data_IF_918881448681
#
_entry.id   IF_918881448681
#
_cell.length_a   1.000
_cell.length_b   1.000
_cell.length_c   1.000
_cell.angle_alpha   90.00
_cell.angle_beta   90.00
_cell.angle_gamma   90.00
#
_symmetry.space_group_name_H-M   'P 1'
#
loop_
_entity.id
_entity.type
_entity.pdbx_description
1 polymer ?
#
# COMPACT_ATOMS: atom_id res chain seq x y z
N UNK A 1 -14.69 -11.73 13.95
CA UNK A 1 -15.48 -10.90 14.44
C UNK A 1 -13.83 -9.51 15.01
N UNK A 2 -13.46 -9.52 14.06
CA UNK A 2 -12.00 -8.36 14.18
C UNK A 2 -11.95 -6.93 13.73
N UNK A 3 -12.63 -6.43 13.03
CA UNK A 3 -12.55 -5.03 11.99
C UNK A 3 -12.29 -3.70 13.01
N UNK A 4 -12.52 -3.88 14.01
CA UNK A 4 -12.21 -2.24 14.66
C UNK A 4 -11.32 -2.10 15.51
N UNK A 5 -10.52 -2.95 16.33
CA UNK A 5 -9.61 -2.80 17.17
C UNK A 5 -8.22 -2.89 16.15
N UNK A 6 -7.89 -2.78 14.96
CA UNK A 6 -6.58 -2.63 14.16
C UNK A 6 -6.95 -1.44 13.63
N UNK A 7 -7.61 -0.57 13.36
CA UNK A 7 -7.84 0.98 12.91
C UNK A 7 -7.41 2.19 13.98
N UNK A 8 -8.53 1.09 15.12
CA UNK A 8 -7.42 2.24 16.51
C UNK A 8 -5.93 2.01 16.51
N UNK A 9 -5.55 0.81 16.39
CA UNK A 9 -4.18 0.42 16.73
C UNK A 9 -3.01 0.82 15.81
N UNK A 10 -3.35 0.97 14.21
CA UNK A 10 -2.88 1.40 13.15
C UNK A 10 -2.45 3.12 13.62
N UNK A 11 -3.04 3.61 14.40
CA UNK A 11 -3.69 5.16 15.01
C UNK A 11 -2.77 5.74 16.10
N UNK A 12 -2.09 4.68 16.81
CA UNK A 12 -1.84 4.89 18.28
C UNK A 12 -0.25 4.36 18.09
N UNK A 13 0.57 4.02 17.13
CA UNK A 13 2.05 3.19 17.22
C UNK A 13 2.85 3.62 16.30
N UNK A 14 3.98 3.64 16.05
CA UNK A 14 4.60 3.87 14.96
C UNK A 14 4.67 2.96 13.82
N UNK A 15 4.70 3.23 12.80
CA UNK A 15 3.81 2.09 11.94
C UNK A 15 5.02 1.60 11.04
N UNK A 16 5.34 0.69 10.75
CA UNK A 16 6.44 0.31 9.43
C UNK A 16 5.66 -0.75 8.55
N UNK A 17 5.16 0.45 7.51
CA UNK A 17 4.77 -0.28 5.90
C UNK A 17 5.77 -0.31 4.57
N UNK A 18 6.09 -1.40 4.67
CA UNK A 18 7.24 -2.60 3.85
C UNK A 18 6.94 -2.39 2.31
N UNK A 19 6.70 -1.65 1.07
CA UNK A 19 6.89 -2.19 -0.12
C UNK A 19 7.51 -3.46 -0.76
N UNK A 20 7.45 -4.51 -0.96
CA UNK A 20 7.70 -6.11 -1.73
C UNK A 20 7.62 -5.79 -2.87
N UNK A 21 8.64 -5.28 -3.97
CA UNK A 21 8.59 -5.44 -5.50
C UNK A 21 8.93 -6.90 -5.79
N UNK A 22 8.23 -7.79 -6.92
CA UNK A 22 8.20 -8.34 -7.45
C UNK A 22 9.72 -8.31 -8.42
N UNK A 23 9.54 -7.79 -8.85
CA UNK A 23 10.67 -7.04 -10.33
C UNK A 23 12.00 -6.55 -9.57
N UNK A 24 12.00 -5.81 -8.82
CA UNK A 24 13.72 -5.60 -7.96
C UNK A 24 13.88 -6.77 -7.17
N UNK A 25 12.97 -7.30 -6.50
CA UNK A 25 14.16 -8.94 -5.81
C UNK A 25 14.35 -9.43 -6.94
N UNK A 26 13.55 -9.93 -8.05
CA UNK A 26 14.07 -10.90 -9.63
C UNK A 26 15.16 -10.05 -9.96
N UNK A 27 15.42 -9.41 -9.74
CA UNK A 27 16.92 -8.41 -10.10
C UNK A 27 17.72 -8.15 -9.57
N UNK A 28 17.69 -8.31 -7.81
CA UNK A 28 18.53 -8.76 -7.33
C UNK A 28 18.84 -10.60 -6.54
N UNK A 29 18.26 -11.39 -7.41
CA UNK A 29 18.50 -12.44 -7.29
C UNK A 29 17.55 -13.63 -5.96
N UNK A 30 16.59 -12.65 -5.59
CA UNK A 30 16.08 -12.61 -4.24
C UNK A 30 14.63 -13.38 -4.31
N UNK A 31 13.99 -14.74 -3.66
CA UNK A 31 13.05 -15.38 -3.48
C UNK A 31 11.87 -14.53 -2.31
N UNK A 32 11.03 -13.84 -3.50
CA UNK A 32 10.03 -12.79 -2.96
C UNK A 32 9.37 -13.57 -1.71
N UNK A 33 8.80 -15.09 -1.27
CA UNK A 33 8.82 -15.59 -0.29
C UNK A 33 9.12 -15.74 0.73
N UNK A 34 10.19 -16.00 0.56
CA UNK A 34 11.47 -15.90 1.84
C UNK A 34 11.65 -14.55 2.51
N UNK A 35 12.10 -13.51 1.58
CA UNK A 35 11.50 -11.81 2.03
C UNK A 35 10.53 -11.91 2.31
N UNK A 36 8.95 -12.23 2.43
CA UNK A 36 7.68 -11.80 2.78
C UNK A 36 8.08 -12.89 4.19
N UNK A 37 8.36 -14.16 4.66
CA UNK A 37 8.64 -14.67 5.35
C UNK A 37 9.56 -13.60 6.44
N UNK A 38 10.67 -12.99 6.10
CA UNK A 38 11.77 -12.70 6.66
C UNK A 38 10.99 -11.37 7.51
N UNK A 39 10.57 -10.42 6.36
CA UNK A 39 9.53 -8.89 6.96
C UNK A 39 8.77 -9.36 7.88
N UNK A 40 7.79 -10.16 7.66
CA UNK A 40 6.83 -10.41 8.34
C UNK A 40 7.10 -11.01 9.87
N UNK A 41 8.19 -11.55 9.89
CA UNK A 41 8.55 -12.11 11.40
C UNK A 41 9.29 -10.64 12.08
N UNK A 42 9.61 -9.57 11.86
CA UNK A 42 10.23 -8.13 11.78
C UNK A 42 9.33 -7.52 12.49
N UNK A 43 9.64 -6.30 13.00
CA UNK A 43 8.66 -4.95 13.44
C UNK A 43 7.28 -4.45 12.43
N UNK A 44 7.48 -4.84 11.32
CA UNK A 44 6.66 -4.36 10.03
C UNK A 44 5.35 -4.50 10.48
N UNK A 45 4.63 -3.78 10.55
CA UNK A 45 2.85 -3.87 10.50
C UNK A 45 2.14 -4.32 9.67
N UNK A 46 2.61 -3.34 8.08
CA UNK A 46 2.25 -3.79 6.78
C UNK A 46 3.13 -4.11 5.91
N UNK A 47 2.65 -5.30 4.86
CA UNK A 47 3.04 -5.62 3.49
C UNK A 47 2.46 -5.20 2.66
N UNK A 48 2.72 -4.44 1.67
CA UNK A 48 2.45 -4.45 0.37
C UNK A 48 3.05 -5.12 -0.74
N UNK A 49 2.58 -5.58 -1.57
CA UNK A 49 2.46 -6.76 -2.56
C UNK A 49 2.64 -5.55 -4.02
N UNK A 50 3.49 -5.31 -4.36
CA UNK A 50 3.63 -5.36 -5.79
C UNK A 50 4.12 -6.04 -6.68
N UNK A 51 3.54 -5.99 -7.86
CA UNK A 51 3.91 -7.47 -8.77
C UNK A 51 3.33 -6.87 -10.10
N UNK A 52 4.83 -5.90 -10.88
CA UNK A 52 4.10 -5.69 -12.34
C UNK A 52 4.80 -6.30 -13.70
N UNK A 53 3.61 -6.21 -14.43
CA UNK A 53 3.96 -7.17 -15.57
C UNK A 53 4.17 -8.76 -15.19
N UNK A 54 3.43 -9.05 -14.64
CA UNK A 54 2.20 -10.57 -13.72
C UNK A 54 1.62 -10.99 -14.54
N UNK A 55 0.98 -12.17 -15.29
CA UNK A 55 -0.17 -12.44 -15.66
C UNK A 55 -0.85 -12.75 -14.52
N UNK A 56 -2.47 -13.04 -14.69
CA UNK A 56 -3.16 -12.90 -13.56
C UNK A 56 -3.54 -14.43 -12.16
N UNK A 57 -2.78 -15.07 -12.89
CA UNK A 57 -2.76 -16.39 -12.42
C UNK A 57 -1.93 -16.36 -11.66
N UNK A 58 -0.89 -15.97 -11.75
CA UNK A 58 1.07 -15.89 -10.80
C UNK A 58 0.42 -15.17 -9.82
N UNK A 59 0.04 -13.63 -10.11
CA UNK A 59 -0.27 -13.28 -9.02
C UNK A 59 -1.31 -13.28 -8.29
N UNK A 60 -2.19 -14.14 -8.88
CA UNK A 60 -3.22 -14.54 -7.48
C UNK A 60 -2.57 -15.31 -6.55
N UNK A 61 -1.64 -16.50 -7.21
CA UNK A 61 -1.16 -17.26 -6.37
C UNK A 61 -0.20 -16.82 -5.72
N UNK A 62 0.57 -16.04 -6.12
CA UNK A 62 1.73 -15.33 -5.10
C UNK A 62 0.48 -14.34 -4.05
N UNK A 63 -0.30 -13.28 -4.32
CA UNK A 63 -1.19 -12.94 -3.68
C UNK A 63 -1.49 -13.69 -2.20
N UNK A 64 -2.42 -15.06 -2.53
CA UNK A 64 -2.37 -16.09 -1.61
C UNK A 64 -1.60 -16.66 -1.06
N UNK A 65 -0.41 -16.83 -1.90
CA UNK A 65 0.82 -17.49 -0.24
C UNK A 65 1.32 -16.27 0.40
N UNK A 66 1.58 -15.07 -0.12
CA UNK A 66 2.03 -13.55 0.99
C UNK A 66 0.79 -13.76 2.25
N UNK A 67 -0.70 -13.72 1.65
CA UNK A 67 -2.26 -13.87 2.36
C UNK A 67 -1.85 -15.08 3.75
N UNK A 68 -1.35 -16.24 3.22
CA UNK A 68 -1.20 -16.78 4.64
C UNK A 68 -0.29 -16.32 5.35
N UNK A 69 1.24 -16.10 5.09
CA UNK A 69 2.61 -15.97 5.48
C UNK A 69 2.18 -14.77 6.66
N UNK A 70 1.40 -14.04 6.15
CA UNK A 70 1.08 -12.40 6.61
C UNK A 70 0.17 -12.63 8.03
N UNK A 71 -1.08 -13.37 7.47
CA UNK A 71 -1.99 -13.93 8.79
C UNK A 71 -1.53 -14.52 9.72
N UNK A 72 -0.62 -15.77 9.15
CA UNK A 72 -0.09 -16.14 10.52
C UNK A 72 0.94 -15.41 11.69
N UNK A 73 1.69 -14.13 10.62
CA UNK A 73 2.19 -13.76 11.57
C UNK A 73 1.68 -12.67 12.00
N UNK A 74 0.26 -12.36 12.02
CA UNK A 74 -0.36 -11.21 12.30
C UNK A 74 -0.21 -9.96 11.72
N UNK A 75 0.30 -9.56 10.82
CA UNK A 75 0.70 -8.62 9.64
C UNK A 75 -0.08 -8.47 9.11
N UNK A 76 -0.62 -7.12 8.43
CA UNK A 76 -1.38 -7.05 7.39
C UNK A 76 -0.79 -6.99 5.98
N UNK A 77 -1.88 -7.54 4.82
CA UNK A 77 -1.44 -7.79 3.51
C UNK A 77 -2.29 -6.66 2.81
N UNK A 78 -1.59 -6.21 2.09
CA UNK A 78 -2.02 -4.54 0.94
C UNK A 78 -1.66 -5.12 -0.41
N UNK A 79 -2.33 -5.01 -1.21
CA UNK A 79 -2.30 -5.54 -2.89
C UNK A 79 -2.21 -4.04 -3.72
N UNK A 80 -1.12 -3.92 -4.10
CA UNK A 80 -0.91 -2.89 -5.11
C UNK A 80 -1.47 -2.99 -6.53
N UNK A 81 -2.54 -1.65 -6.90
CA UNK A 81 -3.34 -1.43 -7.91
C UNK A 81 -4.30 -2.16 -8.27
N UNK A 82 -4.15 -3.54 -8.45
CA UNK A 82 -5.13 -4.72 -8.59
C UNK A 82 -6.54 -5.59 -7.34
N UNK A 83 -7.33 -4.35 -7.62
CA UNK A 83 -8.82 -4.47 -6.59
C UNK A 83 -9.46 -6.16 -6.29
N UNK A 84 -9.34 -6.15 -8.25
CA UNK A 84 -9.88 -7.71 -8.33
C UNK A 84 -8.67 -9.00 -7.51
N UNK A 85 -7.72 -9.26 -7.74
CA UNK A 85 -6.87 -9.85 -6.94
C UNK A 85 -6.57 -9.43 -5.21
N UNK A 86 -6.61 -8.20 -5.16
CA UNK A 86 -7.11 -7.67 -3.46
C UNK A 86 -8.40 -8.39 -2.82
N UNK A 87 -9.36 -8.59 -3.42
CA UNK A 87 -11.10 -8.71 -3.35
C UNK A 87 -10.69 -10.59 -3.22
N UNK A 88 -9.81 -11.10 -4.30
CA UNK A 88 -9.93 -12.67 -4.61
C UNK A 88 -9.48 -13.35 -3.43
N UNK A 89 -7.88 -12.57 -3.16
CA UNK A 89 -7.03 -12.99 -2.37
C UNK A 89 -7.32 -12.99 -0.61
N UNK A 90 -8.37 -12.14 -0.53
CA UNK A 90 -8.61 -11.46 0.77
C UNK A 90 -7.94 -10.92 1.65
N UNK A 91 -6.92 -10.09 0.79
CA UNK A 91 -5.98 -8.83 1.07
C UNK A 91 -6.76 -8.08 2.64
N UNK A 92 -6.16 -7.48 3.40
CA UNK A 92 -6.54 -6.47 4.10
C UNK A 92 -6.58 -5.02 3.70
N UNK A 93 -6.07 -4.98 2.56
CA UNK A 93 -6.68 -3.62 1.71
C UNK A 93 -5.68 -3.98 0.39
N UNK A 94 -6.12 -2.49 -0.18
CA UNK A 94 -5.76 -2.00 -1.82
C UNK A 94 -4.95 -0.57 -1.70
N UNK A 95 -4.04 -0.57 -2.52
CA UNK A 95 -3.52 0.49 -2.42
C UNK A 95 -3.46 0.85 -3.89
N UNK A 96 -3.75 1.90 -4.15
CA UNK A 96 -4.10 2.70 -5.81
C UNK A 96 -2.96 3.88 -5.83
N UNK A 97 -2.50 4.10 -7.19
CA UNK A 97 -1.93 5.14 -7.69
C UNK A 97 -3.02 6.03 -8.10
N UNK A 98 -2.91 7.34 -9.37
CA UNK A 98 -3.94 8.01 -9.90
C UNK A 98 -4.01 7.76 -11.26
N UNK A 99 -3.44 6.27 -11.80
CA UNK A 99 -4.04 5.67 -12.72
C UNK A 99 -5.06 4.23 -12.85
N UNK A 100 -4.99 4.04 -11.42
CA UNK A 100 -5.92 2.82 -11.22
C UNK A 100 -7.43 2.96 -11.39
N UNK A 101 -8.73 2.40 -10.51
CA UNK A 101 -9.61 2.32 -10.52
C UNK A 101 -9.74 3.54 -9.30
N UNK A 102 -10.98 3.85 -9.75
CA UNK A 102 -11.48 5.17 -8.87
C UNK A 102 -11.88 4.58 -7.35
N UNK A 103 -11.57 5.33 -6.21
CA UNK A 103 -11.82 5.09 -5.10
C UNK A 103 -13.40 4.76 -4.09
N UNK A 104 -14.22 5.06 -5.24
CA UNK A 104 -15.67 5.01 -4.96
C UNK A 104 -16.20 3.24 -5.52
N UNK A 105 -15.35 3.35 -6.44
CA UNK A 105 -15.61 1.42 -7.17
C UNK A 105 -14.51 0.49 -6.36
N UNK A 106 -13.16 1.10 -5.74
CA UNK A 106 -12.54 0.35 -4.75
C UNK A 106 -13.42 -0.33 -3.46
N UNK A 107 -13.47 1.13 -2.94
CA UNK A 107 -14.61 0.71 -1.68
C UNK A 107 -15.91 -0.30 -1.70
N UNK A 108 -16.68 0.03 -2.75
CA UNK A 108 -17.90 -1.06 -3.13
C UNK A 108 -17.58 -2.11 -3.08
N UNK A 109 -16.23 -3.00 -4.04
CA UNK A 109 -15.63 -3.96 -4.32
C UNK A 109 -14.96 -4.70 -2.95
N UNK A 110 -14.14 -3.38 -2.05
CA UNK A 110 -13.67 -4.48 -1.30
C UNK A 110 -14.45 -4.21 0.41
N UNK A 111 -15.74 -3.23 -0.15
CA UNK A 111 -16.11 -3.23 1.15
C UNK A 111 -15.83 -2.26 2.32
N UNK A 112 -16.58 -1.69 3.38
CA UNK A 112 -15.74 -0.75 4.52
C UNK A 112 -15.03 -1.33 5.49
N UNK A 113 -14.89 -2.99 5.08
CA UNK A 113 -13.84 -2.93 6.49
C UNK A 113 -12.37 -3.13 5.52
N UNK A 114 -12.10 -2.89 4.80
CA UNK A 114 -10.63 -3.27 3.71
C UNK A 114 -9.99 -1.82 4.07
N UNK A 115 -8.79 -1.84 3.79
CA UNK A 115 -8.04 -0.42 4.14
C UNK A 115 -7.59 -0.25 2.48
N UNK A 116 -8.45 1.09 2.58
CA UNK A 116 -7.48 1.39 0.88
C UNK A 116 -7.12 3.06 1.14
N UNK A 117 -5.95 2.37 0.64
CA UNK A 117 -4.81 3.49 0.37
C UNK A 117 -4.72 4.45 -0.83
N UNK A 118 -4.66 5.75 -1.13
CA UNK A 118 -3.89 6.04 -1.99
C UNK A 118 -2.47 7.02 -2.49
N UNK A 119 -2.26 6.72 -3.17
CA UNK A 119 -0.66 7.89 -3.48
C UNK A 119 -0.83 9.33 -3.84
N UNK A 120 -0.22 9.77 -3.40
CA UNK A 120 -0.05 11.58 -3.62
C UNK A 120 1.23 11.81 -4.18
N UNK A 121 1.42 12.42 -5.27
CA UNK A 121 2.87 13.39 -5.44
C UNK A 121 2.83 14.90 -5.37
N UNK A 122 1.54 15.56 -5.00
CA UNK A 122 1.57 16.64 -5.25
C UNK A 122 0.26 17.30 -3.81
N UNK A 123 0.32 18.39 -3.81
CA UNK A 123 -0.53 19.14 -2.96
C UNK A 123 -1.63 19.33 -4.09
N UNK A 124 -2.22 19.54 -5.33
CA UNK A 124 -3.19 19.30 -6.21
C UNK A 124 -3.76 17.40 -6.73
N UNK A 125 -2.59 16.68 -6.35
CA UNK A 125 -2.81 15.18 -5.97
C UNK A 125 -4.12 14.88 -5.01
N UNK A 126 -3.51 15.82 -3.41
CA UNK A 126 -4.17 15.38 -2.36
C UNK A 126 -5.80 16.29 -2.23
N UNK A 127 -5.63 17.26 -2.94
CA UNK A 127 -6.90 18.37 -3.16
C UNK A 127 -8.11 17.46 -3.87
N UNK A 128 -8.05 16.46 -4.89
CA UNK A 128 -7.98 16.08 -5.75
C UNK A 128 -9.14 14.54 -4.90
N UNK A 129 -8.53 14.34 -3.60
CA UNK A 129 -9.07 13.50 -2.45
C UNK A 129 -10.23 14.01 -1.86
N UNK A 130 -10.49 14.98 -1.85
CA UNK A 130 -11.21 15.58 -1.18
C UNK A 130 -12.53 14.98 -0.97
N UNK A 131 -13.47 14.62 -0.24
CA UNK A 131 -14.76 13.62 -0.31
C UNK A 131 -14.43 11.91 -0.75
N UNK A 132 -13.42 11.78 -1.07
CA UNK A 132 -12.74 10.77 -1.40
C UNK A 132 -12.75 9.66 -0.14
N UNK A 133 -13.35 8.43 -0.40
CA UNK A 133 -13.33 7.18 0.90
C UNK A 133 -12.29 6.58 0.74
N UNK A 134 -11.03 6.84 1.48
CA UNK A 134 -9.84 6.35 2.11
C UNK A 134 -9.48 6.54 3.26
N UNK A 135 -8.60 5.27 3.23
CA UNK A 135 -8.07 5.45 5.06
C UNK A 135 -6.71 5.89 5.59
N UNK A 136 -5.67 5.70 4.13
CA UNK A 136 -4.03 6.40 4.53
C UNK A 136 -3.62 6.80 2.90
N UNK A 137 -2.73 7.64 3.25
CA UNK A 137 -1.96 8.06 2.00
C UNK A 137 -0.76 7.29 1.98
N UNK A 138 0.14 7.40 0.61
CA UNK A 138 1.26 7.51 0.58
C UNK A 138 1.79 8.39 -0.36
N UNK A 139 2.58 9.31 0.35
CA UNK A 139 3.24 10.78 -0.27
C UNK A 139 4.73 10.46 -1.07
N UNK A 140 4.87 10.29 -1.95
CA UNK A 140 6.29 10.62 -2.77
C UNK A 140 6.41 10.60 -3.96
N UNK A 141 7.68 10.88 -4.95
CA UNK A 141 8.56 10.11 -4.23
C UNK A 141 9.26 11.31 -3.00
N UNK A 142 9.90 11.26 -2.65
CA UNK A 142 10.65 11.98 -1.25
C UNK A 142 12.18 11.96 -1.63
N UNK A 143 12.44 11.51 -2.30
CA UNK A 143 14.04 11.59 -2.79
C UNK A 143 13.85 11.00 -4.43
N UNK A 144 14.74 11.19 -5.33
CA UNK A 144 14.55 10.64 -6.79
C UNK A 144 14.56 8.91 -6.35
N UNK A 145 14.02 7.83 -6.81
CA UNK A 145 14.63 6.42 -7.13
C UNK A 145 14.10 6.14 -8.24
N UNK A 146 14.70 4.60 -8.48
CA UNK A 146 14.89 4.09 -9.39
C UNK A 146 13.53 3.17 -9.72
N UNK A 147 12.74 2.95 -8.62
CA UNK A 147 11.47 2.21 -8.85
C UNK A 147 9.96 2.29 -9.43
N UNK A 148 10.24 3.88 -9.48
CA UNK A 148 9.36 4.98 -10.01
C UNK A 148 10.03 6.15 -10.96
N UNK A 149 10.40 5.85 -12.31
CA UNK A 149 11.07 6.74 -13.05
C UNK A 149 10.07 7.62 -13.14
N UNK A 150 10.75 8.99 -13.45
CA UNK A 150 10.27 10.78 -14.21
C UNK A 150 9.48 11.06 -13.28
N UNK A 151 9.34 11.13 -12.01
CA UNK A 151 8.98 12.07 -10.67
C UNK A 151 9.67 12.13 -10.14
N UNK A 152 9.22 14.19 -9.70
CA UNK A 152 10.01 14.61 -8.78
C UNK A 152 10.10 14.92 -7.69
N UNK A 153 10.76 14.51 -6.79
CA UNK A 153 10.56 14.94 -5.39
C UNK A 153 9.38 15.62 -4.93
N UNK A 154 8.54 15.17 -4.20
CA UNK A 154 7.61 15.81 -3.09
C UNK A 154 7.85 17.09 -2.84
N UNK A 155 7.32 18.64 -3.44
CA UNK A 155 8.24 19.92 -2.62
C UNK A 155 7.78 19.86 -1.29
N UNK A 156 8.44 20.36 -0.28
CA UNK A 156 8.75 20.61 0.81
C UNK A 156 7.67 21.18 1.23
N UNK A 157 7.54 22.33 0.73
CA UNK A 157 5.86 23.64 1.09
C UNK A 157 4.94 22.60 0.87
N UNK A 158 4.40 21.57 -0.18
CA UNK A 158 3.27 21.31 -0.48
C UNK A 158 3.14 20.40 0.50
N UNK A 159 4.30 19.44 1.04
CA UNK A 159 4.54 18.65 2.05
C UNK A 159 4.04 18.89 3.21
N UNK A 160 4.49 20.10 3.72
CA UNK A 160 4.33 20.97 4.98
C UNK A 160 2.57 21.44 5.23
N UNK A 161 1.78 21.66 3.54
CA UNK A 161 0.42 21.42 3.50
C UNK A 161 -0.39 20.47 3.97
N UNK A 162 0.02 19.40 3.19
CA UNK A 162 -0.80 18.26 3.42
C UNK A 162 -0.81 18.04 5.09
N UNK A 163 0.51 17.58 5.47
CA UNK A 163 0.84 17.20 6.84
C UNK A 163 -0.13 18.00 7.70
N UNK A 164 -0.06 19.60 7.47
CA UNK A 164 -1.75 20.34 8.15
C UNK A 164 -2.63 19.90 8.52
N UNK A 165 -3.27 19.75 7.16
CA UNK A 165 -4.38 19.24 6.86
C UNK A 165 -4.69 18.13 6.77
N UNK A 166 -3.93 16.88 6.52
CA UNK A 166 -4.63 15.79 6.63
C UNK A 166 -4.67 15.03 7.57
N UNK A 167 -5.92 14.37 7.94
CA UNK A 167 -6.64 14.18 9.09
C UNK A 167 -6.30 12.05 9.40
N UNK A 168 -5.80 11.91 8.37
CA UNK A 168 -5.73 10.56 7.81
C UNK A 168 -4.43 9.98 7.89
N UNK A 169 -3.46 8.63 8.26
CA UNK A 169 -2.45 8.21 8.01
C UNK A 169 -2.02 8.83 6.89
N UNK A 170 -0.63 9.20 6.73
CA UNK A 170 0.37 9.35 6.05
C UNK A 170 1.64 8.92 6.43
N UNK A 171 2.06 8.24 4.83
CA UNK A 171 3.26 7.29 4.61
C UNK A 171 4.20 7.71 4.08
N UNK A 172 5.25 8.28 4.01
CA UNK A 172 6.53 9.16 3.41
C UNK A 172 6.74 7.32 2.48
N UNK A 173 6.95 7.50 1.21
CA UNK A 173 7.92 6.64 0.36
C UNK A 173 8.68 7.05 -0.45
N UNK A 174 9.53 6.95 -1.01
CA UNK A 174 10.53 7.35 -2.46
C UNK A 174 11.84 8.01 -1.77
N UNK A 175 12.56 6.94 -2.07
CA UNK A 175 14.13 6.92 -1.66
C UNK A 175 14.94 5.88 -1.53
#
# INVERSE_FOLDING_TARGET
MIPILWKKKLLSEKLLYVLIDKGVLEDCGLDILSVTEKTASSECDLIQLRAKDINDKDFMHLASKLRKITKKKGKLLIINDRADIAYLSKSDGLHLGNNDIPLDKARKLMGKRALIGATIHSLRDFKTLSGKDYDYLSAGPFFETGTKPGLDPINRGDLKKIIATCRKLLFAVGG
#
